data_IF_949619411736
#
_entry.id   IF_949619411736
#
_cell.length_a   1.000
_cell.length_b   1.000
_cell.length_c   1.000
_cell.angle_alpha   90.00
_cell.angle_beta   90.00
_cell.angle_gamma   90.00
#
_symmetry.space_group_name_H-M   'P 1'
#
loop_
_entity.id
_entity.type
_entity.pdbx_description
1 polymer ?
#
# COMPACT_ATOMS: atom_id res chain seq x y z
N UNK A 1 -51.19 -10.92 -14.78
CA UNK A 1 -50.45 -10.01 -14.08
C UNK A 1 -48.96 -10.96 -14.17
N UNK A 2 -48.16 -10.06 -14.70
CA UNK A 2 -46.47 -10.86 -14.64
C UNK A 2 -45.55 -10.38 -13.80
N UNK A 3 -45.02 -10.86 -12.17
CA UNK A 3 -44.66 -10.61 -11.51
C UNK A 3 -42.93 -10.84 -12.45
N UNK A 4 -42.34 -9.39 -12.60
CA UNK A 4 -40.89 -9.58 -13.14
C UNK A 4 -39.91 -10.22 -12.07
N UNK A 5 -39.14 -11.41 -12.43
CA UNK A 5 -38.05 -11.95 -11.40
C UNK A 5 -37.39 -10.97 -10.50
N UNK A 6 -37.39 -9.67 -10.92
CA UNK A 6 -37.06 -8.63 -9.56
C UNK A 6 -37.83 -8.04 -8.86
N UNK A 7 -38.70 -8.54 -8.94
CA UNK A 7 -39.55 -8.60 -7.67
C UNK A 7 -39.82 -9.69 -6.62
N UNK A 8 -39.23 -10.98 -6.64
CA UNK A 8 -39.18 -11.71 -6.26
C UNK A 8 -37.89 -11.88 -5.01
N UNK A 9 -36.82 -11.89 -5.92
CA UNK A 9 -35.97 -11.52 -5.43
C UNK A 9 -35.86 -10.45 -4.12
N UNK A 10 -36.07 -8.70 -4.31
CA UNK A 10 -36.41 -8.08 -3.62
C UNK A 10 -37.37 -8.89 -2.19
N UNK A 11 -38.73 -9.17 -2.30
CA UNK A 11 -39.65 -9.42 -1.43
C UNK A 11 -38.82 -10.45 -0.52
N UNK A 12 -38.04 -11.80 -1.43
CA UNK A 12 -37.59 -12.62 -0.49
C UNK A 12 -36.33 -11.88 0.61
N UNK A 13 -35.90 -10.96 -0.22
CA UNK A 13 -34.47 -9.49 0.78
C UNK A 13 -35.83 -9.23 1.71
N UNK A 14 -36.55 -8.60 1.50
CA UNK A 14 -37.31 -7.82 2.92
C UNK A 14 -37.98 -8.71 4.10
N UNK A 15 -38.54 -9.71 3.30
CA UNK A 15 -38.92 -10.92 4.11
C UNK A 15 -37.85 -11.74 4.72
N UNK A 16 -36.44 -11.43 4.67
CA UNK A 16 -35.44 -12.03 5.49
C UNK A 16 -34.75 -11.25 6.64
N UNK A 17 -34.69 -9.79 5.63
CA UNK A 17 -33.96 -8.95 6.31
C UNK A 17 -34.38 -7.42 5.87
N UNK A 18 -35.72 -7.54 6.25
CA UNK A 18 -36.53 -6.30 6.29
C UNK A 18 -36.67 -5.32 7.39
N UNK A 19 -36.40 -6.22 8.65
CA UNK A 19 -35.75 -5.72 10.22
C UNK A 19 -34.65 -5.03 10.65
N UNK A 20 -34.10 -4.46 9.09
CA UNK A 20 -32.56 -3.87 9.22
C UNK A 20 -33.54 -2.58 9.30
N UNK A 21 -34.78 -2.12 8.67
CA UNK A 21 -34.55 -1.02 8.34
C UNK A 21 -35.18 -0.60 9.60
N UNK A 22 -35.36 -0.72 10.58
CA UNK A 22 -35.91 -0.34 11.66
C UNK A 22 -34.69 0.23 12.51
N UNK A 23 -33.29 0.13 11.99
CA UNK A 23 -31.61 0.13 12.27
C UNK A 23 -31.02 1.42 11.83
N UNK A 24 -31.21 1.71 10.67
CA UNK A 24 -31.53 2.76 9.61
C UNK A 24 -30.57 4.05 10.53
N UNK A 25 -31.54 4.60 11.61
CA UNK A 25 -31.56 5.97 11.84
C UNK A 25 -30.28 5.53 12.91
N UNK A 26 -30.06 4.07 13.98
CA UNK A 26 -29.06 3.98 14.21
C UNK A 26 -27.96 4.08 13.96
N UNK A 27 -27.71 2.79 13.10
CA UNK A 27 -26.91 2.85 12.13
C UNK A 27 -26.12 4.40 11.51
N UNK A 28 -27.10 4.94 11.10
CA UNK A 28 -26.73 6.38 10.25
C UNK A 28 -24.96 7.07 10.94
N UNK A 29 -25.19 7.37 12.70
CA UNK A 29 -23.52 7.91 13.43
C UNK A 29 -23.00 6.93 12.79
N UNK A 30 -22.69 5.49 13.13
CA UNK A 30 -21.74 4.78 12.55
C UNK A 30 -21.45 4.81 11.31
N UNK A 31 -22.35 5.05 10.46
CA UNK A 31 -21.85 5.63 8.62
C UNK A 31 -21.24 6.47 8.79
N UNK A 32 -21.42 7.27 9.56
CA UNK A 32 -20.80 8.96 9.62
C UNK A 32 -19.18 8.51 9.68
N UNK A 33 -19.15 7.81 11.02
CA UNK A 33 -18.05 7.50 11.62
C UNK A 33 -17.10 6.66 11.43
N UNK A 34 -17.86 5.49 10.36
CA UNK A 34 -17.09 4.99 9.40
C UNK A 34 -16.53 5.82 8.01
N UNK A 35 -17.50 6.78 7.68
CA UNK A 35 -16.53 7.37 6.74
C UNK A 35 -15.39 8.40 6.90
N UNK A 36 -15.46 8.83 7.64
CA UNK A 36 -14.57 9.80 8.51
C UNK A 36 -13.03 8.57 8.66
N UNK A 37 -13.57 8.01 9.18
CA UNK A 37 -11.70 7.21 9.42
C UNK A 37 -11.87 6.71 7.79
N UNK A 38 -12.35 6.04 6.98
CA UNK A 38 -12.01 5.64 5.78
C UNK A 38 -11.80 7.00 5.02
N UNK A 39 -12.19 8.06 5.03
CA UNK A 39 -11.27 9.19 4.39
C UNK A 39 -10.17 9.57 4.94
N UNK A 40 -9.64 9.11 6.13
CA UNK A 40 -8.54 9.64 6.81
C UNK A 40 -7.38 8.20 6.11
N UNK A 41 -7.77 7.29 6.36
CA UNK A 41 -7.11 6.16 5.98
C UNK A 41 -6.67 6.10 4.42
N UNK A 42 -7.49 6.63 3.41
CA UNK A 42 -7.77 6.67 2.09
C UNK A 42 -6.65 7.59 1.63
N UNK A 43 -6.25 8.97 2.50
CA UNK A 43 -5.44 9.85 2.16
C UNK A 43 -4.24 9.62 2.57
N UNK A 44 -4.14 8.80 3.56
CA UNK A 44 -2.95 8.26 4.58
C UNK A 44 -2.10 6.89 3.48
N UNK A 45 -2.99 6.27 3.09
CA UNK A 45 -2.95 5.57 2.37
C UNK A 45 -1.97 5.83 0.61
N UNK A 46 -2.49 7.33 0.09
CA UNK A 46 -1.96 7.41 -1.12
C UNK A 46 -1.32 8.54 -0.95
N UNK A 47 -1.26 9.11 -0.10
CA UNK A 47 -0.18 10.51 -0.12
C UNK A 47 0.31 10.75 0.89
N UNK A 48 0.60 9.32 1.85
CA UNK A 48 1.46 9.50 3.19
C UNK A 48 0.81 10.60 4.33
N UNK A 49 1.82 10.54 4.60
CA UNK A 49 1.35 11.34 6.28
C UNK A 49 2.59 12.29 5.56
N UNK A 50 2.22 13.09 5.78
CA UNK A 50 2.66 15.03 5.24
C UNK A 50 2.47 16.16 5.58
N UNK A 51 3.14 17.14 5.86
CA UNK A 51 2.49 18.51 6.53
C UNK A 51 1.04 19.06 5.95
N UNK A 52 0.17 18.79 4.52
CA UNK A 52 -0.64 19.36 4.23
C UNK A 52 -1.89 18.01 5.04
N UNK A 53 -1.41 17.09 5.56
CA UNK A 53 -2.31 16.02 5.64
C UNK A 53 -3.37 16.31 6.73
N UNK A 54 -3.03 17.46 7.58
CA UNK A 54 -4.75 18.32 8.45
C UNK A 54 -4.92 18.79 7.33
N UNK A 55 -4.69 20.32 6.68
CA UNK A 55 -5.40 21.21 5.94
C UNK A 55 -6.10 20.01 5.00
N UNK A 56 -5.84 19.07 4.24
CA UNK A 56 -6.51 18.10 3.09
C UNK A 56 -7.30 16.88 3.95
N UNK A 57 -7.39 16.72 5.30
CA UNK A 57 -8.66 16.27 5.44
C UNK A 57 -9.16 16.66 6.54
N UNK A 58 -9.21 18.24 6.72
CA UNK A 58 -10.18 19.06 7.01
C UNK A 58 -11.23 19.52 5.39
N UNK A 59 -10.82 19.89 4.29
CA UNK A 59 -11.11 19.83 3.56
C UNK A 59 -12.27 19.06 2.65
N UNK A 60 -11.35 17.20 2.32
CA UNK A 60 -12.19 16.45 2.89
C UNK A 60 -13.46 15.86 3.45
N UNK A 61 -13.30 16.67 4.56
CA UNK A 61 -14.71 15.85 5.39
C UNK A 61 -15.29 17.37 5.89
N UNK A 62 -15.39 18.54 5.42
CA UNK A 62 -16.05 19.39 5.23
C UNK A 62 -17.59 19.55 5.07
N UNK A 63 -17.93 18.82 4.21
CA UNK A 63 -19.13 18.52 3.81
C UNK A 63 -19.99 17.30 3.75
N UNK A 64 -19.07 16.88 4.97
CA UNK A 64 -19.69 15.53 5.69
C UNK A 64 -20.91 16.04 6.61
N UNK A 65 -22.48 15.25 6.59
CA UNK A 65 -23.46 15.45 7.32
C UNK A 65 -22.58 14.46 8.76
N UNK A 66 -22.21 15.54 9.87
CA UNK A 66 -21.94 15.09 11.16
C UNK A 66 -22.82 15.38 12.03
N UNK A 67 -23.47 14.61 12.84
CA UNK A 67 -23.85 14.35 13.61
C UNK A 67 -23.45 14.78 15.09
N UNK A 68 -24.03 14.76 15.95
CA UNK A 68 -23.09 15.53 17.62
C UNK A 68 -22.41 13.93 17.87
N UNK A 69 -23.06 13.04 17.87
CA UNK A 69 -22.39 11.86 18.14
C UNK A 69 -21.00 11.91 17.56
N UNK A 70 -21.04 11.88 16.07
CA UNK A 70 -19.84 12.25 15.68
C UNK A 70 -19.01 12.59 15.47
N UNK A 71 -18.77 14.11 15.98
CA UNK A 71 -18.12 15.09 16.19
C UNK A 71 -16.90 15.10 17.21
N UNK A 72 -17.01 14.19 18.14
CA UNK A 72 -16.17 14.21 19.03
C UNK A 72 -14.79 13.27 18.54
N UNK A 73 -15.12 12.32 17.10
CA UNK A 73 -14.24 11.63 16.23
C UNK A 73 -13.31 12.46 15.68
N UNK A 74 -14.27 13.40 15.17
CA UNK A 74 -13.90 13.99 13.75
C UNK A 74 -12.58 15.17 14.53
N UNK A 75 -12.83 15.81 16.39
CA UNK A 75 -12.03 16.45 16.70
C UNK A 75 -10.75 15.28 17.25
N UNK A 76 -10.78 13.98 17.92
CA UNK A 76 -10.16 13.41 17.96
C UNK A 76 -8.65 13.03 16.76
N UNK A 77 -9.74 12.72 15.55
CA UNK A 77 -8.53 12.67 14.25
C UNK A 77 -7.96 13.68 13.94
N UNK A 78 -8.62 14.92 14.15
CA UNK A 78 -7.92 16.79 13.89
C UNK A 78 -6.76 16.58 14.53
N UNK A 79 -7.13 16.43 15.99
CA UNK A 79 -5.61 16.24 17.30
C UNK A 79 -4.61 15.23 17.28
N UNK A 80 -4.67 14.43 16.23
CA UNK A 80 -4.16 13.43 15.78
C UNK A 80 -3.14 13.65 14.97
N UNK A 81 -3.80 13.92 13.77
CA UNK A 81 -3.26 14.68 12.90
C UNK A 81 -2.30 16.14 13.19
N UNK A 82 -2.56 16.73 13.87
CA UNK A 82 -1.88 18.08 14.21
C UNK A 82 -0.67 18.00 15.37
N UNK A 83 -0.63 17.05 15.92
CA UNK A 83 0.44 15.87 16.99
C UNK A 83 1.34 15.51 15.61
N UNK A 84 1.00 14.47 15.26
CA UNK A 84 1.50 13.80 14.17
C UNK A 84 2.57 14.61 12.74
N UNK A 85 1.95 15.95 12.97
CA UNK A 85 2.75 16.70 11.34
C UNK A 85 3.45 17.68 12.31
N UNK A 86 3.29 17.84 13.54
CA UNK A 86 3.96 19.06 13.81
C UNK A 86 5.47 18.61 13.82
N UNK A 87 6.01 17.36 14.16
CA UNK A 87 7.48 17.08 13.88
C UNK A 87 7.76 16.47 12.70
N UNK A 88 6.87 16.59 11.60
CA UNK A 88 7.45 16.09 10.41
C UNK A 88 8.81 16.57 9.80
N UNK A 89 9.37 15.99 8.78
CA UNK A 89 10.54 16.61 8.08
C UNK A 89 9.44 16.93 7.03
N UNK A 90 10.07 18.35 6.39
CA UNK A 90 9.10 19.02 5.22
C UNK A 90 9.10 18.12 3.90
N UNK A 91 9.98 17.62 3.64
CA UNK A 91 10.42 17.20 2.04
C UNK A 91 10.38 15.55 1.87
N UNK A 92 9.54 14.82 3.02
CA UNK A 92 9.50 13.42 2.54
C UNK A 92 7.62 12.71 3.41
N UNK A 93 6.88 12.71 2.36
CA UNK A 93 5.79 11.44 2.82
C UNK A 93 6.31 10.60 4.13
N UNK A 94 6.15 10.37 5.02
CA UNK A 94 6.13 9.31 5.58
C UNK A 94 4.35 7.84 5.66
N UNK A 95 5.09 6.63 5.59
CA UNK A 95 4.00 5.89 5.44
C UNK A 95 3.50 5.99 6.81
N UNK A 96 1.95 5.97 6.72
CA UNK A 96 1.13 5.50 7.89
C UNK A 96 0.71 4.57 8.15
N UNK A 97 1.02 3.32 7.23
CA UNK A 97 0.97 2.17 7.69
C UNK A 97 1.52 0.83 6.81
N UNK A 98 1.71 -0.06 7.35
CA UNK A 98 2.42 -1.28 6.98
C UNK A 98 1.74 -1.91 6.00
N UNK A 99 0.20 -1.66 5.59
CA UNK A 99 -0.49 -1.89 4.81
C UNK A 99 0.36 -1.90 2.57
N UNK A 100 0.84 -0.68 2.66
CA UNK A 100 1.15 -0.25 1.61
C UNK A 100 2.68 -1.46 1.63
N UNK A 101 3.78 -1.59 2.16
CA UNK A 101 4.51 -2.57 2.35
C UNK A 101 3.86 -3.82 2.05
N UNK A 102 2.80 -4.39 2.53
CA UNK A 102 2.60 -6.08 2.49
C UNK A 102 1.65 -5.99 0.99
N UNK A 103 1.00 -4.86 0.42
CA UNK A 103 0.84 -4.70 -0.42
C UNK A 103 1.27 -4.88 -1.50
N UNK A 104 2.74 -4.34 -1.50
CA UNK A 104 3.79 -4.33 -2.72
C UNK A 104 4.46 -6.08 -2.33
N UNK A 105 4.92 -6.38 -1.42
CA UNK A 105 4.81 -7.73 -1.19
C UNK A 105 3.98 -8.96 -1.39
N UNK A 106 3.17 -8.45 -1.53
CA UNK A 106 2.04 -9.15 -2.20
C UNK A 106 1.96 -9.46 -3.62
N UNK A 107 1.99 -8.20 -4.48
CA UNK A 107 2.57 -8.30 -5.88
C UNK A 107 3.31 -8.72 -6.24
N UNK A 108 4.47 -8.66 -5.21
CA UNK A 108 6.05 -9.36 -5.37
C UNK A 108 5.37 -11.29 -5.57
N UNK A 109 5.18 -11.37 -4.74
CA UNK A 109 4.66 -13.19 -4.39
C UNK A 109 3.91 -13.48 -5.82
N UNK A 110 2.82 -12.35 -6.43
CA UNK A 110 2.52 -12.92 -7.68
C UNK A 110 3.27 -13.09 -8.82
N UNK A 111 4.26 -11.69 -8.87
CA UNK A 111 5.68 -11.98 -9.99
C UNK A 111 6.25 -12.70 -10.02
N UNK A 112 6.78 -13.19 -8.60
CA UNK A 112 8.18 -14.14 -8.60
C UNK A 112 7.47 -15.46 -9.19
N UNK A 113 6.09 -15.54 -8.07
CA UNK A 113 5.35 -17.08 -8.71
C UNK A 113 5.33 -17.54 -10.31
N UNK A 114 5.46 -16.58 -11.07
CA UNK A 114 5.85 -17.10 -12.69
C UNK A 114 7.11 -17.26 -12.79
N UNK A 115 8.00 -16.64 -12.21
CA UNK A 115 9.27 -16.56 -12.28
C UNK A 115 10.21 -18.23 -11.90
N UNK A 116 11.30 -18.41 -12.97
CA UNK A 116 11.71 -19.78 -12.79
C UNK A 116 12.74 -19.52 -11.80
N UNK A 117 13.49 -18.01 -11.25
CA UNK A 117 13.81 -17.50 -10.63
C UNK A 117 13.94 -17.74 -9.02
N UNK A 118 14.16 -18.57 -8.05
CA UNK A 118 13.07 -18.42 -6.82
C UNK A 118 13.75 -17.47 -5.59
N UNK A 119 15.15 -16.97 -6.17
CA UNK A 119 15.92 -15.68 -5.52
C UNK A 119 15.41 -14.86 -5.29
N UNK A 120 14.87 -14.49 -4.31
CA UNK A 120 14.05 -13.26 -3.98
C UNK A 120 15.22 -11.73 -3.90
N UNK A 121 16.53 -12.64 -3.61
CA UNK A 121 17.52 -11.44 -3.96
C UNK A 121 17.85 -10.50 -5.27
N UNK A 122 17.91 -11.84 -6.30
CA UNK A 122 17.92 -11.20 -7.94
C UNK A 122 16.56 -10.59 -7.95
N UNK A 123 15.59 -10.50 -7.34
CA UNK A 123 14.35 -9.92 -8.07
C UNK A 123 14.06 -8.95 -7.03
N UNK A 124 14.48 -8.54 -6.20
CA UNK A 124 14.28 -7.63 -5.41
C UNK A 124 14.54 -5.73 -5.93
N UNK A 125 15.52 -5.89 -6.85
CA UNK A 125 15.33 -4.41 -7.93
C UNK A 125 13.79 -4.17 -8.28
N UNK A 126 13.17 -5.70 -8.69
CA UNK A 126 11.69 -5.57 -9.83
C UNK A 126 10.78 -4.99 -8.26
N UNK A 127 10.53 -4.34 -7.07
CA UNK A 127 10.23 -3.95 -5.92
C UNK A 127 9.30 -2.97 -6.73
N UNK A 128 10.68 -1.76 -7.06
CA UNK A 128 10.53 -0.55 -7.41
C UNK A 128 9.53 -0.42 -8.14
N UNK A 129 9.85 -1.12 -9.02
CA UNK A 129 9.34 -1.65 -10.90
C UNK A 129 7.81 -1.74 -10.38
N UNK A 130 7.50 -2.08 -9.39
CA UNK A 130 5.73 -2.89 -9.01
C UNK A 130 5.15 -1.51 -8.89
N UNK A 131 5.31 -0.11 -8.53
CA UNK A 131 5.20 1.40 -8.14
C UNK A 131 5.56 2.13 -9.02
N UNK A 132 6.61 2.01 -10.21
CA UNK A 132 6.52 3.03 -10.88
C UNK A 132 5.99 2.73 -12.00
N UNK A 133 5.48 3.95 -12.42
CA UNK A 133 4.83 3.93 -14.04
C UNK A 133 6.08 3.66 -14.84
N UNK A 134 6.52 2.99 -15.80
CA UNK A 134 7.56 2.70 -17.06
C UNK A 134 7.13 3.89 -17.81
N UNK A 135 7.98 4.81 -18.36
CA UNK A 135 7.87 5.71 -19.86
C UNK A 135 9.32 5.28 -20.24
N UNK A 136 8.89 5.28 -21.80
CA UNK A 136 10.24 5.91 -22.37
C UNK A 136 11.13 6.31 -21.88
N UNK A 137 11.38 7.43 -21.82
CA UNK A 137 12.23 8.98 -21.35
C UNK A 137 12.80 7.87 -19.79
N UNK A 138 12.27 7.39 -18.55
CA UNK A 138 12.63 6.84 -17.85
C UNK A 138 13.69 5.41 -18.23
N UNK A 139 12.96 4.60 -19.03
CA UNK A 139 13.45 3.75 -19.35
C UNK A 139 15.00 3.80 -20.28
N UNK A 140 15.03 5.17 -21.33
CA UNK A 140 15.87 5.36 -21.60
C UNK A 140 17.24 6.02 -20.88
N UNK A 141 16.49 6.86 -20.12
CA UNK A 141 17.88 7.00 -18.49
C UNK A 141 18.58 6.50 -18.04
N UNK A 142 17.63 5.35 -17.59
CA UNK A 142 17.95 4.43 -16.75
C UNK A 142 19.31 3.58 -17.17
N UNK A 143 19.03 3.20 -18.59
CA UNK A 143 20.19 2.30 -19.79
C UNK A 143 21.08 3.29 -19.97
N UNK A 144 20.86 4.24 -20.28
CA UNK A 144 22.06 5.25 -20.35
C UNK A 144 23.10 5.78 -19.01
N UNK A 145 22.63 5.77 -18.05
CA UNK A 145 23.07 6.44 -16.56
C UNK A 145 23.52 4.93 -15.78
N UNK A 146 22.84 3.96 -16.11
CA UNK A 146 23.26 2.89 -15.16
C UNK A 146 23.85 1.75 -16.11
N UNK A 147 25.06 0.87 -16.01
CA UNK A 147 25.76 -0.35 -16.80
C UNK A 147 25.39 -1.26 -15.98
N UNK A 148 25.31 -2.71 -17.09
CA UNK A 148 25.01 -3.86 -16.18
C UNK A 148 25.95 -4.39 -15.11
N UNK A 149 27.07 -3.70 -15.18
CA UNK A 149 28.75 -4.06 -14.71
C UNK A 149 28.05 -2.96 -13.04
N UNK A 150 27.91 -2.12 -12.74
CA UNK A 150 27.12 -1.73 -11.85
C UNK A 150 26.23 -2.32 -11.15
N UNK A 151 25.29 -2.52 -11.64
CA UNK A 151 24.14 -3.29 -11.05
C UNK A 151 24.54 -4.79 -10.38
N UNK A 152 25.65 -5.55 -11.31
CA UNK A 152 26.01 -6.58 -11.18
C UNK A 152 26.76 -6.47 -9.82
N UNK A 153 27.96 -5.49 -9.59
CA UNK A 153 28.34 -5.45 -8.27
C UNK A 153 27.89 -4.65 -7.22
N UNK A 154 27.22 -3.71 -7.23
CA UNK A 154 25.99 -3.33 -5.81
C UNK A 154 25.40 -4.95 -5.88
N UNK A 155 25.00 -5.96 -6.47
CA UNK A 155 24.42 -7.05 -6.16
C UNK A 155 25.18 -8.04 -5.57
N UNK A 156 26.43 -7.93 -6.14
CA UNK A 156 27.62 -8.62 -4.97
C UNK A 156 27.95 -8.46 -3.98
N UNK A 157 27.72 -7.16 -3.57
CA UNK A 157 27.80 -6.18 -2.56
C UNK A 157 27.40 -6.15 -1.40
N UNK A 158 26.32 -6.49 -1.95
CA UNK A 158 24.71 -6.44 -0.62
C UNK A 158 24.30 -7.88 -0.61
N UNK A 159 24.09 -8.87 -1.58
CA UNK A 159 23.74 -10.19 -1.44
C UNK A 159 25.07 -11.10 -1.26
N UNK A 160 26.80 -10.96 -1.49
CA UNK A 160 27.20 -11.83 -2.01
C UNK A 160 27.32 -12.77 -3.24
N UNK A 161 27.46 -13.43 -3.40
CA UNK A 161 27.79 -14.99 -4.36
C UNK A 161 26.25 -15.29 -4.34
N UNK A 162 25.99 -15.41 -5.52
CA UNK A 162 24.51 -16.13 -5.95
C UNK A 162 25.18 -17.56 -5.38
N UNK A 163 23.73 -18.54 -5.04
CA UNK A 163 24.12 -19.66 -5.05
C UNK A 163 24.54 -21.02 -5.81
N UNK A 164 24.05 -20.19 -7.10
CA UNK A 164 24.70 -21.25 -8.48
C UNK A 164 26.52 -21.03 -8.90
N UNK A 165 26.69 -19.53 -8.08
CA UNK A 165 27.67 -19.29 -8.29
C UNK A 165 29.05 -20.02 -7.10
N UNK A 166 28.57 -20.29 -5.92
CA UNK A 166 29.13 -20.38 -5.11
C UNK A 166 29.08 -22.49 -4.76
N UNK A 167 28.29 -23.12 -5.58
CA UNK A 167 28.56 -23.97 -5.94
C UNK A 167 29.34 -24.14 -7.38
N UNK A 168 29.53 -23.87 -8.35
CA UNK A 168 30.04 -23.83 -9.62
C UNK A 168 31.72 -23.31 -9.02
N UNK A 169 32.09 -23.05 -8.09
CA UNK A 169 33.36 -22.32 -7.12
C UNK A 169 33.76 -23.80 -6.46
N UNK A 170 32.94 -24.37 -5.74
CA UNK A 170 33.19 -25.66 -4.76
C UNK A 170 33.80 -26.59 -6.31
N UNK A 171 32.60 -26.85 -6.93
CA UNK A 171 33.11 -27.70 -8.15
C UNK A 171 34.36 -27.55 -9.27
N UNK A 172 34.70 -26.47 -8.97
CA UNK A 172 36.11 -25.75 -9.68
C UNK A 172 37.24 -25.77 -8.76
N UNK A 173 37.12 -26.12 -7.54
CA UNK A 173 38.21 -26.82 -6.48
C UNK A 173 38.91 -25.51 -6.25
N UNK A 174 38.20 -24.05 -6.55
CA UNK A 174 38.64 -23.04 -5.85
C UNK A 174 37.96 -22.80 -4.27
N UNK A 175 38.30 -22.72 -3.46
CA UNK A 175 38.19 -22.25 -2.41
C UNK A 175 37.65 -20.82 -1.80
N UNK A 176 36.67 -20.41 -1.68
CA UNK A 176 36.33 -18.97 -1.49
C UNK A 176 36.75 -18.80 0.01
N UNK A 177 37.67 -18.63 0.39
CA UNK A 177 37.92 -17.49 1.36
C UNK A 177 36.92 -16.34 1.30
N UNK A 178 36.01 -16.43 2.15
CA UNK A 178 35.45 -14.86 3.22
C UNK A 178 35.94 -14.29 3.57
N UNK A 179 36.41 -13.16 3.18
CA UNK A 179 36.74 -11.89 3.93
C UNK A 179 34.76 -11.35 4.65
N UNK A 180 34.62 -11.61 5.52
CA UNK A 180 33.63 -10.48 6.35
C UNK A 180 34.29 -9.52 7.10
N UNK A 181 34.61 -8.52 6.06
CA UNK A 181 34.36 -7.38 7.17
C UNK A 181 33.26 -6.47 6.96
#
# INVERSE_FOLDING_TARGET
MVILCADLGRRYFFEKLGWLQEYRTILEPYTQMLTLVRTLQQQLKQQGLTEHSLTNFIERTRLLPLSERTAPLKTKLLDYLKFETASLPSDKPLLGSSDIVESIFGKYKLFSAKSPLKHMGHLILSLPLLTTKLTAELISTALETVSFAAVSDWYRSVFGLSPLAKRRAVFRGKTVYTDNA
#
